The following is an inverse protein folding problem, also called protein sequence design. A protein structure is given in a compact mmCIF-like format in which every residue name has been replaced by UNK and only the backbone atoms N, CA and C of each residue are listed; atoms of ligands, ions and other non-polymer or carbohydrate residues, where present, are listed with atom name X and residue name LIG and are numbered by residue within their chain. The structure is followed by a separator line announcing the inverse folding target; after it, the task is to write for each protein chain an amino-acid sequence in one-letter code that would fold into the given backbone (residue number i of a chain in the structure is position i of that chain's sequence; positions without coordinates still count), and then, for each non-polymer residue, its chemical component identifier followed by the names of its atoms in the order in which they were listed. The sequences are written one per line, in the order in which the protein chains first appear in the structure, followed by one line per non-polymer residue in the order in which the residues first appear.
data_IF_837561507784
#
_entry.id   IF_837561507784
#
_cell.length_a   1.000
_cell.length_b   1.000
_cell.length_c   1.000
_cell.angle_alpha   90.00
_cell.angle_beta   90.00
_cell.angle_gamma   90.00
#
_symmetry.space_group_name_H-M   'P 1'
#
loop_
_entity.id
_entity.type
_entity.pdbx_description
1 polymer ?
#
# COMPACT_ATOMS: atom_id res chain seq x y z
N UNK A 1 -21.03 14.44 0.87
CA UNK A 1 -21.20 13.26 -0.07
C UNK A 1 -19.76 12.44 0.67
N UNK A 2 -20.12 11.40 0.82
CA UNK A 2 -19.68 10.23 1.78
C UNK A 2 -18.81 9.42 1.06
N UNK A 3 -16.93 9.80 1.59
CA UNK A 3 -16.07 8.83 0.66
C UNK A 3 -15.82 7.43 2.08
N UNK A 4 -15.66 6.18 1.25
CA UNK A 4 -15.27 5.29 2.06
C UNK A 4 -13.83 5.09 1.09
N UNK A 5 -12.52 4.62 2.02
CA UNK A 5 -11.34 4.49 1.82
C UNK A 5 -11.20 2.75 2.22
N UNK A 6 -10.68 2.22 1.45
CA UNK A 6 -9.89 0.74 1.98
C UNK A 6 -8.76 0.64 1.82
N UNK A 7 -7.91 0.80 2.98
CA UNK A 7 -6.59 -0.03 3.25
C UNK A 7 -6.19 -1.15 2.05
N UNK A 8 -6.03 -0.82 0.86
CA UNK A 8 -5.05 -2.09 0.05
C UNK A 8 -3.38 -2.16 0.69
N UNK A 9 -2.87 -2.48 -0.18
CA UNK A 9 -1.55 -2.47 -0.68
C UNK A 9 -1.03 -2.79 -1.55
N UNK A 10 0.19 -2.38 -2.28
CA UNK A 10 1.06 -2.36 -3.50
C UNK A 10 0.53 -4.01 -4.22
N UNK A 11 0.85 -4.40 -3.46
CA UNK A 11 0.76 -6.18 -3.73
C UNK A 11 -0.44 -6.73 -3.77
N UNK A 12 -1.76 -5.73 -3.70
CA UNK A 12 -2.89 -6.25 -3.93
C UNK A 12 -2.87 -6.36 -6.03
N UNK A 13 -2.02 -6.24 -6.74
CA UNK A 13 -1.79 -6.05 -7.91
C UNK A 13 -0.79 -7.33 -8.24
N UNK A 14 0.01 -7.37 -7.61
CA UNK A 14 1.25 -8.00 -7.72
C UNK A 14 1.31 -9.57 -6.96
N UNK A 15 2.01 -10.41 -7.62
CA UNK A 15 1.93 -12.02 -6.78
C UNK A 15 3.93 -12.05 -6.44
N UNK A 16 4.27 -12.18 -4.80
CA UNK A 16 5.02 -12.15 -4.16
C UNK A 16 4.77 -13.52 -3.71
N UNK A 17 6.14 -14.65 -4.17
CA UNK A 17 6.56 -16.55 -3.73
C UNK A 17 5.97 -16.30 -1.93
N UNK A 18 5.31 -16.85 -1.35
CA UNK A 18 5.61 -17.40 -0.12
C UNK A 18 4.79 -16.12 0.60
N UNK A 19 4.14 -15.31 -0.07
CA UNK A 19 2.91 -14.61 0.44
C UNK A 19 1.31 -14.79 0.27
N UNK A 20 0.94 -16.13 -0.06
CA UNK A 20 0.12 -16.51 -1.01
C UNK A 20 -1.33 -16.15 -0.11
N UNK A 21 -1.17 -16.03 1.36
CA UNK A 21 -2.65 -15.81 1.87
C UNK A 21 -2.84 -14.43 1.88
N UNK A 22 -1.88 -13.71 2.17
CA UNK A 22 -1.60 -11.81 2.37
C UNK A 22 -1.94 -11.69 1.14
N UNK A 23 -1.34 -11.86 0.25
CA UNK A 23 -1.53 -11.70 -1.14
C UNK A 23 -3.05 -12.06 -1.64
N UNK A 24 -3.64 -13.24 -1.36
CA UNK A 24 -4.76 -13.62 -1.43
C UNK A 24 -5.80 -12.41 -1.38
N UNK A 25 -6.01 -12.17 0.07
CA UNK A 25 -6.77 -11.11 1.13
C UNK A 25 -6.82 -9.59 0.84
N UNK A 26 -5.03 -9.45 0.29
CA UNK A 26 -5.11 -8.00 -0.53
C UNK A 26 -5.99 -7.59 -2.18
N UNK A 27 -5.91 -8.81 -2.53
CA UNK A 27 -6.04 -8.86 -3.93
C UNK A 27 -7.88 -8.51 -3.63
N UNK A 28 -8.77 -9.88 -1.93
CA UNK A 28 -9.75 -9.75 -2.42
C UNK A 28 -10.12 -8.24 -2.08
N UNK A 29 -9.79 -7.56 -1.40
CA UNK A 29 -10.16 -5.95 -0.72
C UNK A 29 -10.47 -5.26 -1.85
N UNK A 30 -9.54 -5.25 -3.06
CA UNK A 30 -9.44 -4.33 -4.48
C UNK A 30 -10.90 -5.35 -5.13
N UNK A 31 -11.38 -6.17 -5.24
CA UNK A 31 -12.48 -6.65 -5.58
C UNK A 31 -13.55 -5.92 -4.87
N UNK A 32 -13.47 -6.18 -3.42
CA UNK A 32 -14.53 -6.18 -2.73
C UNK A 32 -14.73 -4.22 -2.82
N UNK A 33 -14.09 -3.61 -2.66
CA UNK A 33 -13.66 -1.57 -2.77
C UNK A 33 -14.33 -1.72 -4.41
N UNK A 34 -14.25 -2.27 -5.48
CA UNK A 34 -15.17 -2.09 -6.56
C UNK A 34 -16.69 -2.32 -6.73
N UNK A 35 -16.93 -3.48 -6.12
CA UNK A 35 -18.26 -3.91 -5.52
C UNK A 35 -19.19 -2.69 -5.11
N UNK A 36 -18.23 -2.41 -4.03
CA UNK A 36 -18.73 -1.45 -3.49
C UNK A 36 -18.68 -0.21 -4.02
N UNK A 37 -18.09 0.41 -4.61
CA UNK A 37 -18.42 1.61 -5.45
C UNK A 37 -19.25 1.37 -6.49
N UNK A 38 -19.82 0.23 -7.26
CA UNK A 38 -20.91 0.42 -8.08
C UNK A 38 -22.05 -0.35 -7.18
N UNK A 39 -22.35 -0.58 -6.21
CA UNK A 39 -23.57 -0.54 -5.08
C UNK A 39 -23.30 0.62 -4.71
N UNK A 40 -23.22 1.61 -3.99
CA UNK A 40 -22.88 2.87 -3.37
C UNK A 40 -23.14 3.90 -4.13
N UNK A 41 -22.86 4.23 -5.40
CA UNK A 41 -22.52 5.22 -6.63
C UNK A 41 -23.61 5.89 -6.60
N UNK A 42 -24.88 4.82 -6.91
CA UNK A 42 -25.96 5.37 -7.00
C UNK A 42 -26.28 6.50 -6.00
N UNK A 43 -26.27 5.71 -4.73
CA UNK A 43 -26.52 6.85 -3.76
C UNK A 43 -25.69 7.67 -3.03
N UNK A 44 -24.77 8.45 -4.27
CA UNK A 44 -23.82 9.17 -3.74
C UNK A 44 -22.37 9.51 -3.33
N UNK A 45 -22.26 7.95 -3.15
CA UNK A 45 -21.06 7.98 -2.06
C UNK A 45 -19.64 7.34 -2.79
N UNK A 46 -18.65 7.61 -2.95
CA UNK A 46 -17.67 6.94 -3.70
C UNK A 46 -16.84 6.37 -2.74
N UNK A 47 -16.12 5.23 -3.43
CA UNK A 47 -15.24 4.17 -2.60
C UNK A 47 -14.13 3.90 -3.74
N UNK A 48 -13.22 4.39 -2.42
CA UNK A 48 -11.77 3.93 -3.32
C UNK A 48 -10.54 3.70 -2.14
N UNK A 49 -9.25 2.77 -2.73
CA UNK A 49 -8.79 2.39 -1.76
C UNK A 49 -7.43 2.80 -1.96
N UNK A 50 -6.31 3.48 -1.16
CA UNK A 50 -5.24 3.38 -1.04
C UNK A 50 -4.22 2.17 -0.52
N UNK A 51 -3.20 2.09 -1.99
CA UNK A 51 -2.56 1.07 -1.82
C UNK A 51 -0.86 1.71 -1.51
N UNK A 52 -0.73 1.24 -0.21
CA UNK A 52 0.73 1.88 -0.35
C UNK A 52 1.29 0.94 -0.38
N UNK A 53 3.13 1.13 -0.75
CA UNK A 53 4.11 0.46 -0.66
C UNK A 53 4.76 0.04 0.86
N UNK A 54 5.84 -0.12 1.09
CA UNK A 54 6.77 -0.56 2.55
C UNK A 54 6.44 0.94 3.48
N UNK A 55 5.57 0.83 4.52
CA UNK A 55 5.23 1.76 5.77
C UNK A 55 5.96 1.92 6.70
N UNK A 56 6.86 2.29 7.07
CA UNK A 56 7.76 2.03 8.46
C UNK A 56 6.34 1.80 9.60
N UNK A 57 5.91 1.17 9.84
CA UNK A 57 4.50 0.43 10.80
C UNK A 57 5.33 -0.09 11.83
N UNK A 58 5.07 -0.32 12.95
CA UNK A 58 5.68 -0.89 14.05
C UNK A 58 5.71 -2.34 13.80
N UNK A 59 4.88 -2.48 13.10
CA UNK A 59 5.13 -4.36 12.84
C UNK A 59 5.79 -4.82 11.64
N UNK A 60 6.28 -3.39 11.24
CA UNK A 60 7.22 -3.63 10.05
C UNK A 60 8.49 -3.69 10.49
N UNK A 61 8.83 -2.60 11.59
CA UNK A 61 9.76 -2.76 12.34
C UNK A 61 10.12 -3.99 13.11
N UNK A 62 8.99 -4.81 13.73
CA UNK A 62 9.36 -5.98 14.19
C UNK A 62 10.05 -6.73 13.47
N UNK A 63 9.38 -6.99 12.74
CA UNK A 63 9.56 -8.04 11.42
C UNK A 63 11.21 -7.89 11.36
N UNK A 64 11.86 -6.49 11.22
CA UNK A 64 13.15 -6.09 10.88
C UNK A 64 13.88 -6.17 11.73
N UNK A 65 14.05 -5.97 13.35
CA UNK A 65 14.44 -6.97 14.47
C UNK A 65 14.50 -8.05 14.58
N UNK A 66 13.24 -8.59 14.10
CA UNK A 66 12.92 -10.28 14.50
C UNK A 66 14.54 -10.82 13.22
N UNK A 67 14.85 -9.99 12.11
CA UNK A 67 15.44 -10.49 11.32
C UNK A 67 16.62 -10.20 11.68
N UNK A 68 16.92 -8.96 12.25
CA UNK A 68 18.26 -8.87 12.78
C UNK A 68 18.68 -9.63 13.77
N UNK A 69 17.73 -9.91 14.64
CA UNK A 69 17.80 -11.32 15.99
C UNK A 69 18.35 -12.31 15.44
N UNK A 70 17.88 -12.98 14.15
CA UNK A 70 18.01 -14.01 13.61
C UNK A 70 19.31 -14.38 12.65
N UNK A 71 20.11 -13.33 11.99
CA UNK A 71 21.04 -13.23 11.34
C UNK A 71 22.14 -12.53 12.39
N UNK A 72 21.84 -11.87 13.38
CA UNK A 72 22.96 -11.19 13.64
C UNK A 72 23.52 -9.85 13.04
N UNK A 73 22.95 -9.59 12.01
CA UNK A 73 23.52 -7.90 11.54
C UNK A 73 22.68 -7.06 12.12
N UNK A 74 23.09 -5.70 11.65
CA UNK A 74 22.42 -4.52 12.48
C UNK A 74 20.38 -4.04 11.52
N UNK A 75 19.85 -3.70 12.28
CA UNK A 75 18.73 -3.39 11.26
C UNK A 75 18.57 -2.72 10.17
N UNK A 76 19.90 -1.61 10.75
CA UNK A 76 20.09 -0.43 9.67
C UNK A 76 20.91 -1.02 8.22
N UNK A 77 21.66 -2.14 8.41
CA UNK A 77 21.99 -2.76 7.29
C UNK A 77 21.45 -3.29 6.75
N UNK A 78 20.39 -4.40 7.25
CA UNK A 78 19.23 -5.17 6.67
C UNK A 78 18.45 -3.86 5.55
N UNK A 79 17.69 -2.89 6.39
CA UNK A 79 16.76 -2.09 6.07
C UNK A 79 17.70 -1.31 4.49
N UNK A 80 19.17 -0.96 4.60
CA UNK A 80 19.48 -0.23 3.53
C UNK A 80 20.01 -1.52 2.53
N UNK A 81 20.33 -2.51 2.67
CA UNK A 81 20.20 -3.79 1.69
C UNK A 81 18.63 -4.19 0.99
N UNK A 82 18.24 -4.32 1.81
CA UNK A 82 16.67 -4.46 1.42
C UNK A 82 16.05 -3.43 0.31
N UNK A 83 16.02 -2.38 0.51
CA UNK A 83 16.05 -1.11 -0.12
C UNK A 83 16.92 -0.86 -1.54
N UNK A 84 17.75 -1.15 -0.81
CA UNK A 84 19.02 -1.03 -1.63
C UNK A 84 18.75 -2.25 -3.23
N UNK A 85 18.70 -3.51 -2.81
CA UNK A 85 18.16 -4.01 -3.89
C UNK A 85 16.87 -4.47 -4.56
N UNK A 86 16.11 -3.48 -3.96
CA UNK A 86 14.59 -3.51 -4.37
C UNK A 86 14.80 -1.95 -5.92
N UNK A 87 16.15 -0.78 -5.42
CA UNK A 87 16.10 -0.31 -6.22
C UNK A 87 17.07 -0.65 -7.13
N UNK A 88 18.11 -1.29 -7.04
CA UNK A 88 18.96 -2.07 -8.12
C UNK A 88 18.28 -2.77 -9.02
N UNK A 89 17.01 -3.61 -8.71
CA UNK A 89 16.46 -4.08 -9.43
C UNK A 89 14.85 -3.54 -10.17
N UNK A 90 14.72 -2.36 -10.04
CA UNK A 90 13.84 -1.95 -10.42
C UNK A 90 12.38 -2.20 -9.69
N UNK A 91 12.65 -2.91 -8.64
CA UNK A 91 11.18 -2.78 -8.05
C UNK A 91 11.19 -1.93 -7.47
N UNK A 92 11.51 -0.70 -6.80
CA UNK A 92 11.15 0.57 -6.31
C UNK A 92 12.03 1.39 -6.95
N UNK A 93 11.59 3.00 -7.31
CA UNK A 93 12.03 3.92 -8.01
C UNK A 93 12.53 4.99 -7.09
N UNK A 94 12.25 5.65 -5.94
CA UNK A 94 11.94 6.30 -5.08
C UNK A 94 12.72 5.79 -3.84
N UNK A 95 13.86 5.93 -3.39
CA UNK A 95 14.44 5.56 -2.45
C UNK A 95 13.76 5.48 -0.91
N UNK A 96 13.84 4.64 0.07
CA UNK A 96 13.33 4.57 1.74
C UNK A 96 12.07 4.14 1.51
N UNK A 97 11.64 4.18 2.74
CA UNK A 97 9.63 3.70 3.31
C UNK A 97 9.22 4.81 3.27
N UNK A 98 8.12 4.53 2.95
CA UNK A 98 6.66 5.77 3.60
C UNK A 98 6.51 5.85 5.28
N UNK A 99 6.91 6.71 5.19
CA UNK A 99 6.53 7.27 6.83
C UNK A 99 4.66 6.93 7.25
N UNK A 100 4.07 6.78 8.28
CA UNK A 100 2.22 6.62 8.29
C UNK A 100 2.03 7.60 7.80
N UNK A 101 2.90 9.56 7.68
CA UNK A 101 2.14 10.43 7.81
C UNK A 101 2.06 10.30 6.67
N UNK A 102 2.30 9.76 5.84
CA UNK A 102 2.78 10.03 3.94
C UNK A 102 1.36 9.85 3.80
N UNK A 103 1.13 8.60 4.33
CA UNK A 103 -0.72 8.23 3.87
C UNK A 103 -2.21 9.26 4.26
N UNK A 104 -1.69 10.42 4.86
CA UNK A 104 -2.48 10.80 5.28
C UNK A 104 -3.21 11.90 4.21
N UNK A 105 -2.45 12.15 3.25
CA UNK A 105 -2.62 13.60 2.31
C UNK A 105 -3.69 12.92 1.50
N UNK A 106 -3.54 11.79 0.88
CA UNK A 106 -4.00 10.61 -0.36
C UNK A 106 -5.35 10.25 0.27
N UNK A 107 -5.51 10.16 1.80
CA UNK A 107 -6.54 9.63 2.26
C UNK A 107 -7.74 11.23 2.40
N UNK A 108 -7.18 12.28 3.09
CA UNK A 108 -7.74 13.38 2.85
C UNK A 108 -8.03 13.70 1.63
N UNK A 109 -7.56 13.75 0.24
CA UNK A 109 -7.37 14.65 -0.88
C UNK A 109 -8.75 13.34 -1.11
N UNK A 110 -8.75 12.19 -1.46
CA UNK A 110 -9.81 11.08 -1.77
C UNK A 110 -11.11 11.39 -0.70
N UNK A 111 -11.08 11.96 0.52
CA UNK A 111 -12.12 12.30 0.88
C UNK A 111 -13.01 14.37 0.59
N UNK A 112 -12.05 14.91 0.04
CA UNK A 112 -12.51 15.85 -0.50
C UNK A 112 -13.48 16.23 -1.69
N UNK A 113 -13.91 17.15 -1.71
CA UNK A 113 -13.89 17.47 -3.03
C UNK A 113 -13.17 17.42 -4.25
N UNK A 114 -11.94 17.67 -3.83
CA UNK A 114 -11.00 17.42 -5.21
C UNK A 114 -11.06 16.51 -6.08
N UNK A 115 -11.49 15.09 -5.03
CA UNK A 115 -11.71 13.84 -5.60
C UNK A 115 -13.36 13.38 -6.25
N UNK A 116 -14.18 14.58 -6.20
CA UNK A 116 -15.56 13.93 -6.26
C UNK A 116 -15.89 13.30 -7.35
N UNK A 117 -15.42 12.93 -8.65
CA UNK A 117 -15.39 12.45 -9.62
C UNK A 117 -14.61 11.17 -9.84
N UNK A 118 -14.25 10.41 -8.47
CA UNK A 118 -13.17 9.37 -8.52
C UNK A 118 -14.01 8.62 -7.82
N UNK A 119 -14.37 7.16 -8.20
CA UNK A 119 -15.07 6.38 -7.19
C UNK A 119 -14.34 4.64 -8.09
N UNK A 120 -14.34 4.11 -7.30
CA UNK A 120 -13.72 2.29 -8.06
C UNK A 120 -12.34 2.19 -8.45
N UNK A 121 -11.30 3.31 -7.81
CA UNK A 121 -10.38 3.42 -7.94
C UNK A 121 -8.78 3.20 -6.86
N UNK A 122 -8.07 2.82 -7.12
CA UNK A 122 -7.27 2.05 -6.09
C UNK A 122 -5.69 2.94 -6.59
N UNK A 123 -5.51 4.12 -5.80
CA UNK A 123 -4.17 5.08 -5.65
C UNK A 123 -3.13 4.50 -5.33
N UNK A 124 -2.45 3.72 -6.37
CA UNK A 124 -1.18 3.31 -5.75
C UNK A 124 -0.33 4.53 -5.13
N UNK A 125 0.75 4.42 -4.17
CA UNK A 125 1.33 5.15 -3.32
C UNK A 125 2.92 4.08 -2.33
N UNK A 126 3.46 3.73 -3.38
CA UNK A 126 4.50 3.01 -3.30
C UNK A 126 5.81 2.94 -3.68
N UNK A 127 5.91 4.23 -3.99
CA UNK A 127 7.33 4.79 -4.15
C UNK A 127 7.47 4.07 -5.79
N UNK A 128 6.87 3.94 -6.63
CA UNK A 128 7.21 3.03 -7.93
C UNK A 128 7.13 1.50 -7.85
N UNK A 129 6.90 1.22 -6.98
CA UNK A 129 7.37 -0.86 -6.84
C UNK A 129 5.93 -0.65 -7.50
N UNK A 130 4.78 -0.07 -8.21
CA UNK A 130 3.96 -1.28 -8.87
C UNK A 130 3.77 -0.14 -10.23
N UNK A 131 4.25 -0.09 -11.29
CA UNK A 131 3.66 0.77 -11.92
C UNK A 131 2.65 0.31 -13.29
N UNK A 132 1.48 0.14 -13.22
CA UNK A 132 0.30 -0.61 -14.09
C UNK A 132 -0.18 0.36 -15.02
#
# INVERSE_FOLDING_TARGET
TCAGAAAGRCWSRVAVPEFSAYITSKHANLGFMRVMAKELGPRGIRVNAVCPGWVRTEAAMLSLQNMSKRTGRSEGDLLAEIVGARLAHGAQVLPGLLEPDDLAAPYLWLASDGAKDMTGQALMLDRGEVMA
#
